data_IF_446693855168
#
_entry.id   IF_446693855168
#
_cell.length_a   1.000
_cell.length_b   1.000
_cell.length_c   1.000
_cell.angle_alpha   90.00
_cell.angle_beta   90.00
_cell.angle_gamma   90.00
#
_symmetry.space_group_name_H-M   'P 1'
#
loop_
_entity.id
_entity.type
_entity.pdbx_description
1 polymer ?
#
# COMPACT_ATOMS: atom_id res chain seq x y z
N UNK A 1 2.10 -7.49 8.03
CA UNK A 1 1.21 -6.45 8.44
C UNK A 1 0.61 -6.77 6.62
N UNK A 2 -0.91 -6.56 6.40
CA UNK A 2 -1.49 -6.73 4.97
C UNK A 2 -1.22 -5.32 4.76
N UNK A 3 -0.81 -5.21 3.49
CA UNK A 3 -1.05 -3.87 2.43
C UNK A 3 -1.92 -3.73 1.09
N UNK A 4 -2.40 -3.27 1.06
CA UNK A 4 -3.86 -3.09 -0.01
C UNK A 4 -3.17 -2.15 0.13
N UNK A 5 -3.70 -1.68 -2.03
CA UNK A 5 -3.52 -0.71 -2.58
C UNK A 5 -5.05 -0.84 -3.84
N UNK A 6 -6.01 0.29 -3.39
CA UNK A 6 -7.11 0.67 -4.44
C UNK A 6 -7.09 1.75 -5.30
N UNK A 7 -6.89 1.25 -6.80
CA UNK A 7 -7.09 2.33 -7.60
C UNK A 7 -8.33 2.99 -7.23
N UNK A 8 -8.03 4.43 -7.35
CA UNK A 8 -9.11 5.65 -7.03
C UNK A 8 -9.77 5.87 -8.33
N UNK A 9 -9.32 5.35 -9.39
CA UNK A 9 -10.85 5.44 -10.27
C UNK A 9 -11.96 4.06 -10.88
N UNK A 10 -10.98 2.96 -10.83
CA UNK A 10 -11.75 1.57 -10.86
C UNK A 10 -12.31 1.22 -9.41
N UNK A 11 -11.80 1.59 -8.43
CA UNK A 11 -11.85 1.04 -7.40
C UNK A 11 -11.37 -0.43 -6.94
N UNK A 12 -10.67 -0.83 -7.76
CA UNK A 12 -10.09 -2.33 -8.03
C UNK A 12 -9.01 -2.26 -7.21
N UNK A 13 -8.93 -3.53 -6.16
CA UNK A 13 -8.06 -3.39 -4.73
C UNK A 13 -6.78 -4.76 -5.36
N UNK A 14 -5.46 -4.84 -4.86
CA UNK A 14 -4.77 -5.68 -4.53
C UNK A 14 -4.14 -5.61 -3.28
N UNK A 15 -4.10 -7.06 -2.80
CA UNK A 15 -3.84 -6.78 -1.88
C UNK A 15 -2.38 -8.04 -1.21
N UNK A 16 -1.39 -7.87 -0.66
CA UNK A 16 -0.28 -8.68 -0.36
C UNK A 16 -0.41 -8.59 1.16
N UNK A 17 0.38 -9.07 1.68
CA UNK A 17 1.15 -9.55 2.95
C UNK A 17 2.34 -9.25 2.87
N UNK A 18 3.35 -8.19 4.02
CA UNK A 18 4.35 -8.17 4.36
C UNK A 18 5.67 -9.40 5.01
N UNK A 19 6.61 -9.46 3.90
CA UNK A 19 7.43 -10.73 4.47
C UNK A 19 7.78 -10.43 6.23
N UNK A 20 8.96 -11.40 6.20
CA UNK A 20 8.97 -10.96 7.69
C UNK A 20 10.10 -9.84 8.10
N UNK A 21 10.58 -9.05 7.02
CA UNK A 21 11.58 -7.78 7.35
C UNK A 21 10.67 -6.64 7.23
N UNK A 22 9.11 -6.96 6.64
CA UNK A 22 8.14 -5.52 6.58
C UNK A 22 8.24 -4.84 5.07
N UNK A 23 8.54 -6.12 4.61
CA UNK A 23 8.72 -5.45 3.23
C UNK A 23 7.28 -5.88 1.98
N UNK A 24 7.14 -5.42 1.04
CA UNK A 24 6.23 -5.37 0.19
C UNK A 24 6.42 -5.24 -1.16
N UNK A 25 5.39 -6.02 -1.94
CA UNK A 25 5.87 -5.49 -3.33
C UNK A 25 4.17 -5.17 -3.84
N UNK A 26 3.34 -4.55 -4.12
CA UNK A 26 1.97 -4.51 -5.31
C UNK A 26 3.08 -4.45 -6.70
N UNK A 27 2.22 -5.66 -7.32
CA UNK A 27 2.93 -5.98 -8.71
C UNK A 27 1.60 -6.35 -9.68
N UNK A 28 2.28 -5.35 -10.89
CA UNK A 28 0.91 -5.87 -11.60
C UNK A 28 -0.58 -4.67 -11.89
N UNK A 29 -0.07 -3.71 -11.23
CA UNK A 29 -1.46 -2.36 -11.07
C UNK A 29 -1.17 -2.12 -12.26
N UNK A 30 -2.45 -1.16 -12.46
CA UNK A 30 -2.65 -0.65 -13.82
C UNK A 30 -2.33 0.72 -13.51
N UNK A 31 -1.73 1.31 -14.41
CA UNK A 31 -1.58 3.18 -14.31
C UNK A 31 -2.67 3.63 -13.66
N UNK A 32 -2.23 4.72 -13.16
CA UNK A 32 -3.35 5.24 -12.12
C UNK A 32 -3.06 5.61 -10.49
N UNK A 33 -3.68 6.34 -10.04
CA UNK A 33 -3.97 6.96 -8.82
C UNK A 33 -4.07 5.96 -7.61
N UNK A 34 -3.72 5.78 -6.53
CA UNK A 34 -3.96 4.63 -5.52
C UNK A 34 -3.69 5.13 -4.08
N UNK A 35 -4.90 4.58 -3.50
CA UNK A 35 -4.71 4.79 -2.25
C UNK A 35 -4.41 3.63 -1.29
N UNK A 36 -3.37 3.65 -0.43
CA UNK A 36 -2.66 2.89 -0.18
C UNK A 36 -3.05 2.83 1.43
N UNK A 37 -3.41 1.42 2.00
CA UNK A 37 -3.53 1.07 3.63
C UNK A 37 -2.82 0.01 4.07
N UNK A 38 -2.46 0.03 4.96
CA UNK A 38 -1.32 -0.76 6.04
C UNK A 38 -2.11 -0.98 7.19
N UNK A 39 -2.21 -2.19 7.17
CA UNK A 39 -2.96 -3.01 8.76
C UNK A 39 -1.78 -3.91 9.07
N UNK A 40 -2.24 -4.10 11.02
CA UNK A 40 -1.64 -4.66 11.65
C UNK A 40 -2.33 -5.07 12.91
N UNK A 41 -2.35 -6.18 13.42
CA UNK A 41 -2.95 -6.34 14.45
C UNK A 41 -2.15 -5.55 15.83
N UNK A 42 -2.70 -5.11 16.66
CA UNK A 42 -2.52 -4.22 17.78
C UNK A 42 -1.61 -2.92 17.46
N UNK A 43 -1.68 -2.57 15.86
CA UNK A 43 -0.99 -0.93 15.55
C UNK A 43 -2.76 0.05 14.23
N UNK A 44 -2.48 0.50 14.91
CA UNK A 44 -3.20 2.10 14.29
C UNK A 44 -3.18 1.47 12.25
N UNK A 45 -4.24 1.93 12.15
CA UNK A 45 -4.30 1.39 10.49
C UNK A 45 -3.29 2.82 10.09
N UNK A 46 -2.64 2.82 9.02
CA UNK A 46 -1.93 3.70 8.33
C UNK A 46 -2.33 3.72 6.93
N UNK A 47 -2.82 4.97 6.60
CA UNK A 47 -3.11 4.92 5.21
C UNK A 47 -2.40 6.21 4.26
N UNK A 48 -1.84 6.28 3.53
CA UNK A 48 -0.96 6.65 2.23
C UNK A 48 -1.58 6.93 0.83
N UNK A 49 -1.09 8.22 0.49
CA UNK A 49 -2.04 8.64 -1.12
C UNK A 49 -2.21 9.91 -1.34
N UNK A 50 -2.77 10.33 -2.41
CA UNK A 50 -2.63 9.62 -3.48
C UNK A 50 -1.53 9.26 -3.89
N UNK A 51 -0.88 7.50 -4.34
CA UNK A 51 0.28 7.60 -4.70
C UNK A 51 -0.28 7.22 -6.53
N UNK A 52 0.56 8.21 -7.02
CA UNK A 52 0.57 8.42 -8.22
C UNK A 52 1.82 7.31 -9.15
N UNK A 53 1.19 6.63 -10.01
CA UNK A 53 2.19 4.88 -10.49
C UNK A 53 1.94 5.38 -12.08
N UNK A 54 1.23 6.55 -12.54
CA UNK A 54 0.79 6.82 -14.53
C UNK A 54 2.53 6.46 -14.81
N UNK A 55 3.23 7.23 -14.62
CA UNK A 55 4.64 7.27 -15.29
C UNK A 55 5.84 5.97 -14.80
N UNK A 56 5.49 5.49 -13.79
CA UNK A 56 6.78 4.61 -13.34
C UNK A 56 6.17 4.00 -11.50
N UNK A 57 7.14 3.11 -11.61
CA UNK A 57 6.82 2.32 -10.36
C UNK A 57 7.60 3.19 -9.01
N UNK A 58 6.55 3.17 -8.02
CA UNK A 58 7.29 4.04 -7.34
C UNK A 58 7.51 3.26 -5.92
N UNK A 59 8.65 3.58 -5.59
CA UNK A 59 9.29 3.15 -3.63
C UNK A 59 8.78 4.35 -3.07
N UNK A 60 7.65 3.47 -1.69
CA UNK A 60 7.33 4.32 -0.33
C UNK A 60 8.16 4.69 0.85
N UNK A 61 9.48 4.01 0.48
CA UNK A 61 10.53 4.37 2.14
C UNK A 61 9.89 3.87 3.03
N UNK A 62 10.57 4.21 4.24
CA UNK A 62 10.04 3.34 5.12
C UNK A 62 8.65 4.10 5.99
N UNK A 63 7.89 3.04 6.21
CA UNK A 63 6.45 3.85 6.77
C UNK A 63 6.32 3.20 8.24
N UNK A 64 6.59 3.95 9.21
CA UNK A 64 6.25 3.98 10.34
C UNK A 64 5.06 3.13 10.71
N UNK A 65 4.32 2.26 11.65
CA UNK A 65 3.39 1.73 12.49
C UNK A 65 3.63 2.38 13.71
N UNK A 66 2.11 2.82 14.11
CA UNK A 66 2.16 2.94 15.69
C UNK A 66 1.10 2.27 16.62
N UNK A 67 1.46 1.66 17.38
CA UNK A 67 0.88 1.18 18.55
C UNK A 67 -0.57 1.58 18.58
N UNK A 68 -1.60 0.88 18.31
CA UNK A 68 -2.81 1.49 19.25
C UNK A 68 -3.06 1.29 20.75
#
# INVERSE_FOLDING_TARGET
ATVTATNGDTGEAVTVTTDNYGDFWLKGLAEGTYLVVIEREGYLTQKLGPVDITASDLNLGDIALWRS
#
